data_IF_829258305634
#
_entry.id   IF_829258305634
#
_cell.length_a   1.000
_cell.length_b   1.000
_cell.length_c   1.000
_cell.angle_alpha   90.00
_cell.angle_beta   90.00
_cell.angle_gamma   90.00
#
_symmetry.space_group_name_H-M   'P 1'
#
loop_
_entity.id
_entity.type
_entity.pdbx_description
1 polymer ?
#
# COMPACT_ATOMS: atom_id res chain seq x y z
N UNK A 1 9.03 9.13 13.42
CA UNK A 1 10.28 8.42 12.97
C UNK A 1 10.77 9.30 11.76
N UNK A 2 12.40 9.86 12.33
CA UNK A 2 12.93 10.63 11.52
C UNK A 2 13.62 9.78 10.36
N UNK A 3 13.84 8.46 10.46
CA UNK A 3 14.09 7.83 9.35
C UNK A 3 13.82 6.73 9.14
N UNK A 4 13.58 5.90 7.58
CA UNK A 4 13.19 4.88 7.31
C UNK A 4 14.07 3.64 7.39
N UNK A 5 13.57 2.74 7.91
CA UNK A 5 14.69 1.53 8.28
C UNK A 5 15.81 2.16 9.08
N UNK A 6 16.01 2.79 9.45
CA UNK A 6 17.26 3.90 10.05
C UNK A 6 18.44 4.11 9.63
N UNK A 7 18.21 3.71 8.01
CA UNK A 7 19.15 4.61 7.20
C UNK A 7 18.54 5.58 6.04
N UNK A 8 17.64 5.60 5.75
CA UNK A 8 16.90 6.15 4.27
C UNK A 8 15.80 7.43 4.84
N UNK A 9 16.06 8.31 3.93
CA UNK A 9 15.40 9.79 4.54
C UNK A 9 13.54 9.59 4.40
N UNK A 10 13.15 10.17 4.49
CA UNK A 10 11.29 9.51 4.32
C UNK A 10 10.96 10.06 2.84
N UNK A 11 11.35 10.72 2.24
CA UNK A 11 11.25 11.19 0.92
C UNK A 11 11.49 9.82 0.40
N UNK A 12 12.94 9.08 0.63
CA UNK A 12 13.02 7.99 -0.03
C UNK A 12 12.41 5.89 0.50
N UNK A 13 11.81 6.47 1.66
CA UNK A 13 10.75 5.84 1.95
C UNK A 13 9.38 5.64 0.89
N UNK A 14 9.02 7.34 0.93
CA UNK A 14 8.03 7.50 0.04
C UNK A 14 8.11 6.94 -1.59
N UNK A 15 9.42 7.31 -2.06
CA UNK A 15 9.48 6.29 -3.58
C UNK A 15 9.36 4.90 -3.11
N UNK A 16 10.40 4.52 -1.88
CA UNK A 16 10.08 2.67 -2.20
C UNK A 16 8.64 1.83 -1.65
N UNK A 17 8.31 2.75 -0.96
CA UNK A 17 6.82 2.54 -1.11
C UNK A 17 5.84 2.29 -2.63
N UNK A 18 5.65 3.63 -3.19
CA UNK A 18 5.36 3.66 -4.24
C UNK A 18 6.18 2.49 -5.08
N UNK A 19 6.91 2.38 -5.23
CA UNK A 19 7.62 1.25 -5.94
C UNK A 19 7.25 -0.16 -5.77
N UNK A 20 7.23 -0.34 -4.61
CA UNK A 20 6.99 -1.30 -3.97
C UNK A 20 5.06 -1.54 -4.42
N UNK A 21 4.61 -0.58 -4.28
CA UNK A 21 2.88 -0.87 -4.65
C UNK A 21 2.99 -1.11 -6.31
N UNK A 22 3.69 -0.43 -7.30
CA UNK A 22 3.75 -1.20 -8.42
C UNK A 22 3.98 -2.73 -8.78
N UNK A 23 5.39 -2.43 -7.93
CA UNK A 23 5.38 -4.27 -8.17
C UNK A 23 4.16 -5.21 -7.98
N UNK A 24 3.48 -4.92 -6.80
CA UNK A 24 2.56 -5.62 -5.99
C UNK A 24 1.48 -5.84 -7.17
N UNK A 25 1.62 -4.24 -8.04
CA UNK A 25 0.24 -4.30 -8.88
C UNK A 25 0.43 -5.16 -10.19
N UNK A 26 1.44 -5.07 -10.48
CA UNK A 26 2.22 -6.08 -11.79
C UNK A 26 2.00 -7.09 -11.54
N UNK A 27 2.20 -7.89 -10.31
CA UNK A 27 2.35 -9.17 -9.66
C UNK A 27 0.89 -10.01 -9.95
N UNK A 28 0.16 -8.78 -9.27
CA UNK A 28 -1.03 -9.56 -9.55
C UNK A 28 -1.68 -9.08 -10.87
N UNK A 29 -1.33 -8.57 -11.59
CA UNK A 29 -1.78 -8.34 -13.02
C UNK A 29 -1.51 -9.70 -13.85
N UNK A 30 -0.20 -10.01 -13.94
CA UNK A 30 0.30 -11.12 -14.10
C UNK A 30 -0.26 -12.06 -14.01
N UNK A 31 -0.66 -12.59 -12.59
CA UNK A 31 -1.13 -13.54 -12.38
C UNK A 31 -2.84 -13.65 -12.50
N UNK A 32 -3.30 -12.66 -12.72
CA UNK A 32 -4.72 -12.45 -13.39
C UNK A 32 -4.91 -12.57 -14.79
N UNK A 33 -4.13 -12.44 -15.72
CA UNK A 33 -3.63 -12.72 -17.45
C UNK A 33 -3.25 -14.14 -17.47
N UNK A 34 -3.41 -14.81 -16.64
CA UNK A 34 -2.23 -16.00 -17.17
C UNK A 34 -4.19 -17.22 -16.47
N UNK A 35 -4.67 -16.44 -15.54
CA UNK A 35 -6.26 -17.39 -15.15
C UNK A 35 -5.86 -18.67 -14.56
N UNK A 36 -4.54 -18.67 -13.99
CA UNK A 36 -3.61 -19.55 -13.20
C UNK A 36 -4.84 -20.18 -12.26
N UNK A 37 -5.03 -19.09 -11.12
CA UNK A 37 -6.24 -19.36 -10.16
C UNK A 37 -7.42 -19.94 -10.31
N UNK A 38 -8.11 -20.70 -9.50
CA UNK A 38 -9.61 -20.62 -9.64
C UNK A 38 -10.44 -19.73 -9.51
N UNK A 39 -10.36 -18.57 -8.59
CA UNK A 39 -10.60 -17.52 -8.14
C UNK A 39 -9.66 -15.88 -8.73
N UNK A 40 -9.51 -16.25 -9.80
CA UNK A 40 -8.72 -15.32 -10.91
C UNK A 40 -9.54 -14.08 -10.36
N UNK A 41 -10.50 -13.69 -10.27
CA UNK A 41 -11.59 -12.60 -9.86
C UNK A 41 -10.42 -11.80 -8.63
N UNK A 42 -10.14 -12.63 -7.79
CA UNK A 42 -9.72 -12.16 -6.87
C UNK A 42 -8.24 -11.18 -7.19
N UNK A 43 -7.22 -12.05 -8.18
CA UNK A 43 -6.33 -11.38 -8.72
C UNK A 43 -6.54 -10.03 -9.57
N UNK A 44 -7.84 -9.64 -9.97
CA UNK A 44 -8.38 -8.45 -10.63
C UNK A 44 -8.66 -7.27 -9.56
N UNK A 45 -9.22 -7.66 -8.64
CA UNK A 45 -9.66 -7.02 -7.51
C UNK A 45 -8.59 -6.54 -6.91
N UNK A 46 -7.36 -7.45 -6.52
CA UNK A 46 -6.33 -6.80 -5.70
C UNK A 46 -5.52 -6.14 -6.87
N UNK A 47 -5.45 -6.38 -7.78
CA UNK A 47 -4.40 -5.75 -8.80
C UNK A 47 -5.28 -3.98 -9.14
N UNK A 48 -6.55 -4.08 -9.45
CA UNK A 48 -7.11 -2.87 -9.24
C UNK A 48 -6.81 -1.71 -7.88
N UNK A 49 -7.04 -2.40 -6.61
CA UNK A 49 -6.86 -1.79 -4.94
C UNK A 49 -5.18 -0.99 -5.20
N UNK A 50 -4.79 -2.13 -5.50
CA UNK A 50 -2.40 -1.66 -5.82
C UNK A 50 -2.55 -0.47 -6.79
N UNK A 51 -3.39 -0.84 -7.89
CA UNK A 51 -3.73 0.36 -9.25
C UNK A 51 -3.55 1.53 -8.63
N UNK A 52 -4.85 1.92 -7.75
CA UNK A 52 -5.73 2.85 -7.21
C UNK A 52 -4.47 3.68 -6.90
N UNK A 53 -3.57 2.83 -5.45
CA UNK A 53 -2.16 3.90 -4.74
C UNK A 53 -1.22 3.76 -5.45
N UNK A 54 -0.96 2.92 -6.93
CA UNK A 54 0.06 3.40 -7.72
C UNK A 54 -0.19 5.32 -8.60
N UNK A 55 -1.98 4.73 -9.18
CA UNK A 55 -1.98 6.25 -9.44
C UNK A 55 -1.97 7.51 -8.34
N UNK A 56 -2.32 7.13 -7.05
CA UNK A 56 -2.03 8.13 -6.28
C UNK A 56 -0.98 8.63 -5.95
N UNK A 57 0.44 7.34 -6.25
CA UNK A 57 1.67 7.78 -6.07
C UNK A 57 1.92 8.71 -7.39
N UNK A 58 2.00 8.28 -8.68
CA UNK A 58 2.08 8.61 -9.32
C UNK A 58 1.71 10.49 -9.97
N UNK A 59 0.78 10.50 -9.24
CA UNK A 59 -0.24 11.89 -9.47
C UNK A 59 0.86 12.60 -8.29
N UNK A 60 0.85 12.20 -7.56
CA UNK A 60 1.76 13.08 -6.29
C UNK A 60 3.22 13.33 -6.84
N UNK A 61 4.03 12.04 -7.06
CA UNK A 61 4.74 12.34 -8.05
C UNK A 61 5.00 13.76 -9.30
N UNK A 62 3.84 13.50 -10.52
CA UNK A 62 4.05 14.45 -11.81
C UNK A 62 3.49 15.51 -11.90
N UNK A 63 2.64 15.62 -10.52
CA UNK A 63 1.87 16.94 -10.56
C UNK A 63 1.91 17.76 -9.49
N UNK A 64 2.31 17.30 -8.57
CA UNK A 64 2.89 18.61 -7.43
C UNK A 64 4.72 18.47 -6.97
N UNK A 65 5.33 18.05 -7.90
CA UNK A 65 6.56 18.19 -8.11
C UNK A 65 7.24 17.31 -6.28
N UNK A 66 6.85 16.37 -6.54
CA UNK A 66 7.64 15.34 -5.95
C UNK A 66 6.53 15.29 -4.01
N UNK A 67 5.44 15.23 -4.20
CA UNK A 67 4.50 15.55 -2.81
C UNK A 67 5.47 17.16 -2.18
N UNK A 68 5.12 18.04 -2.90
CA UNK A 68 5.57 19.36 -2.68
C UNK A 68 4.58 19.89 -1.38
N UNK A 69 3.36 19.39 -2.00
CA UNK A 69 2.30 20.19 -0.60
C UNK A 69 1.69 18.92 0.23
N UNK A 70 1.39 19.59 1.81
CA UNK A 70 0.48 18.79 2.39
C UNK A 70 -0.83 18.08 1.79
N UNK A 71 -1.18 19.00 1.08
CA UNK A 71 -2.31 18.40 0.04
C UNK A 71 -2.42 16.99 -0.51
N UNK A 72 -1.07 16.87 -1.31
CA UNK A 72 -0.78 15.72 -2.39
C UNK A 72 -0.10 14.49 -1.36
N UNK A 73 0.05 15.27 -0.36
CA UNK A 73 0.68 13.99 0.20
C UNK A 73 -0.35 13.21 1.66
N UNK A 74 -1.54 14.25 2.06
CA UNK A 74 -2.81 13.50 2.71
C UNK A 74 -3.97 12.65 1.90
N UNK A 75 -3.88 13.34 0.38
CA UNK A 75 -4.30 12.64 -0.51
C UNK A 75 -3.69 10.86 -0.65
N UNK A 76 -2.53 10.70 -0.74
CA UNK A 76 -1.76 9.50 -0.87
C UNK A 76 -1.92 8.92 0.31
N UNK A 77 -1.82 9.30 1.90
CA UNK A 77 -2.00 8.45 2.73
C UNK A 77 -3.30 8.17 2.97
N UNK A 78 -4.41 9.05 2.53
CA UNK A 78 -6.25 8.39 2.99
C UNK A 78 -6.19 7.63 1.72
N UNK A 79 -5.59 7.56 0.65
CA UNK A 79 -6.06 6.68 -0.99
C UNK A 79 -5.49 5.06 -0.16
N UNK A 80 -3.82 5.33 0.66
CA UNK A 80 -3.53 4.18 1.06
C UNK A 80 -4.24 3.29 1.97
N UNK A 81 -4.65 4.28 3.18
CA UNK A 81 -5.43 3.58 3.92
C UNK A 81 -6.87 2.93 3.89
N UNK A 82 -7.41 3.66 2.70
CA UNK A 82 -8.79 3.38 2.33
C UNK A 82 -8.70 2.12 1.69
N UNK A 83 -7.45 1.78 0.47
CA UNK A 83 -7.25 0.65 0.15
C UNK A 83 -6.50 -0.43 1.36
N UNK A 84 -6.15 -0.08 1.71
CA UNK A 84 -5.36 -1.31 2.77
C UNK A 84 -6.75 -1.62 3.60
N UNK A 85 -8.06 -0.97 3.85
CA UNK A 85 -9.13 -1.81 4.26
C UNK A 85 -9.51 -2.06 3.42
N UNK A 86 -9.54 -1.86 2.22
CA UNK A 86 -10.52 -2.71 1.02
C UNK A 86 -9.58 -4.10 1.28
N UNK A 87 -8.19 -4.38 1.23
CA UNK A 87 -7.53 -5.39 0.75
C UNK A 87 -8.02 -6.22 2.14
N UNK A 88 -7.58 -5.44 3.49
CA UNK A 88 -7.94 -6.59 4.17
C UNK A 88 -9.29 -7.17 4.04
N UNK A 89 -10.48 -6.57 3.63
CA UNK A 89 -11.69 -7.27 3.79
C UNK A 89 -11.84 -7.90 2.65
N UNK A 90 -11.02 -7.81 1.38
CA UNK A 90 -11.17 -8.54 0.10
C UNK A 90 -10.66 -10.03 0.84
N UNK A 91 -9.24 -9.90 1.45
CA UNK A 91 -8.14 -11.04 2.09
C UNK A 91 -9.18 -12.07 3.00
N UNK A 92 -9.83 -11.28 3.68
CA UNK A 92 -10.56 -12.05 5.09
C UNK A 92 -11.41 -12.94 4.20
N UNK A 93 -12.38 -12.07 2.67
CA UNK A 93 -13.45 -13.28 2.23
C UNK A 93 -13.06 -13.98 1.82
N UNK A 94 -11.89 -13.88 0.89
CA UNK A 94 -11.19 -15.16 -0.25
C UNK A 94 -10.64 -16.22 0.85
N UNK A 95 -10.13 -15.83 2.30
CA UNK A 95 -9.72 -16.85 3.01
C UNK A 95 -10.58 -17.53 3.94
N UNK A 96 -11.99 -17.07 4.02
CA UNK A 96 -13.33 -17.77 4.28
C UNK A 96 -13.60 -18.79 3.07
N UNK A 97 -13.91 -18.09 1.93
CA UNK A 97 -14.15 -18.72 0.13
C UNK A 97 -13.40 -20.38 0.49
N UNK A 98 -11.44 -20.08 0.57
CA UNK A 98 -10.56 -21.36 0.24
C UNK A 98 -10.56 -21.86 1.74
N UNK A 99 -11.18 -21.57 2.99
CA UNK A 99 -11.72 -22.45 4.16
C UNK A 99 -13.01 -23.22 3.95
N UNK A 100 -14.01 -22.89 2.90
CA UNK A 100 -15.75 -23.47 3.22
C UNK A 100 -14.86 -24.44 1.86
N UNK A 101 -14.53 -24.17 0.80
CA UNK A 101 -14.04 -24.47 -0.44
C UNK A 101 -13.48 -26.11 -0.03
N UNK A 102 -12.71 -25.73 0.32
CA UNK A 102 -11.40 -26.89 0.80
C UNK A 102 -11.36 -27.67 1.95
N UNK A 103 -12.42 -27.28 2.81
CA UNK A 103 -12.93 -28.25 4.13
C UNK A 103 -11.57 -27.83 5.44
N UNK A 104 -10.34 -27.30 5.22
CA UNK A 104 -9.10 -26.81 5.60
C UNK A 104 -8.77 -25.73 5.68
N UNK A 105 -8.35 -24.98 7.41
CA UNK A 105 -7.79 -23.96 7.17
C UNK A 105 -6.67 -23.37 6.19
N UNK A 106 -6.24 -22.35 5.50
CA UNK A 106 -5.56 -22.55 4.52
C UNK A 106 -4.22 -21.32 5.36
N UNK A 107 -3.51 -21.97 5.88
CA UNK A 107 -2.04 -22.00 6.43
C UNK A 107 -1.60 -21.33 5.95
N UNK A 108 -0.44 -21.44 4.51
CA UNK A 108 0.14 -20.42 3.93
C UNK A 108 -0.28 -19.68 3.41
N UNK A 109 -1.46 -19.66 2.75
CA UNK A 109 -2.41 -18.39 2.56
C UNK A 109 -2.82 -16.96 3.69
N UNK A 110 -2.73 -17.84 4.61
CA UNK A 110 -3.10 -16.86 6.08
C UNK A 110 -1.53 -16.09 6.50
N UNK A 111 -0.63 -17.20 6.60
CA UNK A 111 0.75 -16.55 7.02
C UNK A 111 1.38 -15.30 6.34
N UNK A 112 0.92 -15.74 4.29
CA UNK A 112 1.35 -14.91 3.67
C UNK A 112 0.99 -13.56 3.70
N UNK A 113 -0.19 -13.24 3.71
CA UNK A 113 -1.27 -12.11 4.05
C UNK A 113 -0.94 -11.34 5.42
N UNK A 114 -1.12 -11.89 6.58
CA UNK A 114 -0.18 -11.53 8.03
C UNK A 114 0.86 -10.93 7.45
N UNK A 115 2.08 -11.41 6.87
CA UNK A 115 3.26 -10.67 6.36
C UNK A 115 2.80 -8.95 5.76
N UNK A 116 2.10 -9.23 4.96
CA UNK A 116 1.62 -8.39 3.88
C UNK A 116 0.84 -7.15 5.06
N UNK A 117 0.01 -7.51 5.77
CA UNK A 117 -1.01 -7.07 6.64
C UNK A 117 0.35 -5.92 8.01
N UNK A 118 1.57 -6.85 7.93
CA UNK A 118 2.15 -6.31 8.60
C UNK A 118 3.26 -5.49 8.01
N UNK A 119 3.67 -5.39 7.09
CA UNK A 119 4.17 -4.32 6.45
C UNK A 119 3.31 -3.61 6.12
N UNK A 120 1.96 -3.60 5.76
CA UNK A 120 1.40 -1.92 5.41
C UNK A 120 1.11 -1.42 6.54
N UNK A 121 0.85 -1.96 8.26
CA UNK A 121 0.78 -1.60 9.08
C UNK A 121 2.13 -0.38 9.66
N UNK A 122 3.28 -1.01 9.22
CA UNK A 122 4.59 -0.48 9.38
C UNK A 122 4.54 0.68 8.09
N UNK A 123 4.31 0.38 7.13
CA UNK A 123 3.91 1.31 6.08
C UNK A 123 3.18 2.60 6.37
N UNK A 124 1.91 2.32 7.15
CA UNK A 124 1.14 3.39 7.45
C UNK A 124 1.78 4.04 8.22
N UNK A 125 2.71 3.63 9.48
CA UNK A 125 3.01 4.82 10.73
C UNK A 125 4.25 5.46 10.21
N UNK A 126 5.11 4.90 8.88
CA UNK A 126 5.70 5.42 7.77
C UNK A 126 5.33 7.02 7.38
N UNK A 127 3.91 6.55 6.33
CA UNK A 127 3.26 7.60 6.34
C UNK A 127 2.61 8.71 6.53
N UNK A 128 2.01 8.27 7.95
CA UNK A 128 1.84 9.54 8.76
C UNK A 128 2.73 10.05 9.29
N UNK A 129 4.12 9.73 9.75
CA UNK A 129 4.97 10.33 10.17
C UNK A 129 5.75 11.19 8.70
N UNK A 130 5.65 11.00 7.19
CA UNK A 130 5.81 11.61 6.37
C UNK A 130 5.25 13.45 5.99
N UNK A 131 3.55 13.03 6.20
CA UNK A 131 2.62 13.74 6.55
C UNK A 131 3.04 15.09 7.51
N UNK A 132 3.37 14.90 8.61
CA UNK A 132 3.24 15.23 9.72
C UNK A 132 4.98 16.42 9.80
N UNK A 133 5.98 15.83 8.88
CA UNK A 133 7.67 16.11 9.30
C UNK A 133 7.40 18.02 8.20
N UNK A 134 6.19 18.22 7.81
CA UNK A 134 6.80 19.63 7.02
C UNK A 134 5.84 20.35 8.30
N UNK A 135 4.40 20.34 8.42
CA UNK A 135 4.36 21.30 10.05
C UNK A 135 5.10 21.62 10.96
N UNK A 136 6.10 20.54 11.26
CA UNK A 136 7.15 21.17 11.95
C UNK A 136 8.41 21.86 11.09
N UNK A 137 8.48 21.85 10.37
CA UNK A 137 9.74 22.49 9.34
C UNK A 137 9.14 24.31 8.78
N UNK A 138 8.03 24.18 8.26
CA UNK A 138 7.24 25.63 8.65
C UNK A 138 7.67 26.71 9.51
N UNK A 139 7.42 25.65 10.98
CA UNK A 139 7.39 26.24 12.28
C UNK A 139 8.65 27.30 12.51
N UNK A 140 10.18 26.14 12.03
CA UNK A 140 11.50 27.07 11.82
C UNK A 140 12.08 27.76 11.18
N UNK A 141 11.22 27.99 9.86
CA UNK A 141 11.29 28.89 8.76
C UNK A 141 10.80 30.07 9.47
N UNK A 142 10.39 30.45 10.57
CA UNK A 142 9.95 31.48 10.97
C UNK A 142 10.59 32.36 12.11
N UNK A 143 11.55 31.83 12.46
CA UNK A 143 12.63 32.02 13.36
C UNK A 143 13.75 32.71 13.12
#
# INVERSE_FOLDING_TARGET
VKSYLSCFSLDTAAILLGLLQINAALFFFFRWTTFIPTYWWFDLLTFLIYGVRVMAFVYGCWKDDYFATVKSRSIYYLTFVLSAYALAFFIVFEMIIYWVDYGHFPVQYFFGWLIVGGINAYHWIVLRSFMNFEDEGDELGQQ
#
